data_IF_056810618652
#
_entry.id   IF_056810618652
#
_cell.length_a   1.000
_cell.length_b   1.000
_cell.length_c   1.000
_cell.angle_alpha   90.00
_cell.angle_beta   90.00
_cell.angle_gamma   90.00
#
_symmetry.space_group_name_H-M   'P 1'
#
loop_
_entity.id
_entity.type
_entity.pdbx_description
1 polymer ?
#
# COMPACT_ATOMS: atom_id res chain seq x y z
N UNK A 1 -6.91 -4.70 -20.65
CA UNK A 1 -6.03 -4.94 -19.48
C UNK A 1 -4.77 -5.52 -19.33
N UNK A 2 -4.96 -6.87 -19.60
CA UNK A 2 -4.19 -8.17 -20.27
C UNK A 2 -3.31 -8.02 -21.21
N UNK A 3 -3.89 -7.58 -22.27
CA UNK A 3 -2.99 -7.39 -23.68
C UNK A 3 -2.02 -6.18 -23.64
N UNK A 4 -2.39 -5.15 -22.94
CA UNK A 4 -1.52 -3.80 -22.89
C UNK A 4 -0.95 -4.36 -21.42
N UNK A 5 -0.68 -4.71 -20.62
CA UNK A 5 0.44 -5.63 -19.87
C UNK A 5 1.48 -6.17 -20.60
N UNK A 6 1.00 -7.41 -21.45
CA UNK A 6 1.62 -8.04 -21.91
C UNK A 6 2.92 -7.19 -22.97
N UNK A 7 2.27 -6.43 -24.09
CA UNK A 7 2.91 -5.56 -24.83
C UNK A 7 3.92 -4.98 -23.96
N UNK A 8 4.02 -4.48 -22.70
CA UNK A 8 4.76 -3.45 -21.84
C UNK A 8 5.50 -4.53 -20.90
N UNK A 9 5.40 -5.96 -20.89
CA UNK A 9 6.44 -7.01 -20.25
C UNK A 9 5.83 -6.72 -18.62
N UNK A 10 4.78 -6.32 -18.59
CA UNK A 10 4.40 -6.19 -17.01
C UNK A 10 3.40 -6.99 -16.60
N UNK A 11 4.49 -8.09 -15.09
CA UNK A 11 3.63 -9.09 -14.84
C UNK A 11 2.79 -8.75 -13.96
N UNK A 12 0.86 -9.74 -14.09
CA UNK A 12 -0.13 -9.20 -13.54
C UNK A 12 0.01 -10.17 -12.38
N UNK A 13 -0.10 -9.88 -11.06
CA UNK A 13 0.18 -11.19 -9.87
C UNK A 13 -1.61 -10.85 -9.07
N UNK A 14 -1.64 -12.58 -9.34
CA UNK A 14 -3.45 -12.68 -9.05
C UNK A 14 -3.07 -12.47 -7.47
N UNK A 15 -4.24 -11.29 -6.70
CA UNK A 15 -4.74 -10.75 -5.23
C UNK A 15 -5.99 -11.70 -5.13
N UNK A 16 -6.25 -12.23 -3.55
CA UNK A 16 -7.35 -12.64 -3.81
C UNK A 16 -8.35 -11.98 -2.57
N UNK A 17 -9.59 -11.54 -3.11
CA UNK A 17 -10.73 -10.68 -2.28
C UNK A 17 -10.37 -10.50 -1.26
N UNK A 18 -10.47 -9.37 -0.23
CA UNK A 18 -10.21 -8.83 0.56
C UNK A 18 -8.90 -8.50 1.15
N UNK A 19 -7.92 -8.78 0.42
CA UNK A 19 -6.88 -9.09 0.68
C UNK A 19 -5.75 -7.57 0.78
N UNK A 20 -6.56 -6.86 2.05
CA UNK A 20 -5.76 -5.81 2.54
C UNK A 20 -4.23 -5.39 3.35
N UNK A 21 -4.13 -6.95 3.33
CA UNK A 21 -2.19 -6.29 4.42
C UNK A 21 -1.01 -7.40 3.03
N UNK A 22 -2.24 -7.88 1.63
CA UNK A 22 -1.66 -8.44 0.63
C UNK A 22 -1.22 -7.70 -0.67
N UNK A 23 -1.60 -6.47 -0.57
CA UNK A 23 -2.33 -5.43 -1.33
C UNK A 23 -0.87 -4.25 -1.14
N UNK A 24 0.42 -4.38 -1.81
CA UNK A 24 1.03 -3.24 -1.41
C UNK A 24 0.73 -1.52 -1.32
N UNK A 25 -0.14 -1.33 -2.36
CA UNK A 25 -0.65 0.28 -2.55
C UNK A 25 -1.69 0.65 -1.17
N UNK A 26 -2.32 -0.64 -0.86
CA UNK A 26 -3.11 -0.07 0.41
C UNK A 26 -2.11 -0.02 1.59
N UNK A 27 -0.76 -0.81 1.81
CA UNK A 27 0.06 -0.57 2.40
C UNK A 27 0.80 0.81 2.76
N UNK A 28 1.21 1.81 1.44
CA UNK A 28 1.51 2.65 1.33
C UNK A 28 0.92 3.76 1.64
N UNK A 29 -0.41 3.49 1.12
CA UNK A 29 -1.71 4.70 1.19
C UNK A 29 -2.08 4.03 3.37
N UNK A 30 -2.12 3.20 3.75
CA UNK A 30 -1.80 3.50 5.11
C UNK A 30 -0.65 4.24 5.68
N UNK A 31 0.47 4.16 5.18
CA UNK A 31 1.20 5.06 5.69
C UNK A 31 1.73 6.61 4.90
N UNK A 32 1.07 6.89 4.15
CA UNK A 32 0.92 7.87 3.63
C UNK A 32 -0.23 8.74 4.80
N UNK A 33 -1.36 8.04 4.62
CA UNK A 33 -2.40 8.96 5.82
C UNK A 33 -1.59 9.02 7.18
N UNK A 34 -0.88 8.43 7.54
CA UNK A 34 -0.77 8.43 9.04
C UNK A 34 0.59 9.29 9.11
N UNK A 35 1.63 9.44 7.51
CA UNK A 35 2.33 10.49 7.96
C UNK A 35 1.66 12.12 7.62
N UNK A 36 0.81 12.30 6.88
CA UNK A 36 0.32 13.17 6.02
C UNK A 36 -0.71 14.01 6.78
N UNK A 37 -1.92 13.43 7.24
CA UNK A 37 -3.44 13.48 7.49
C UNK A 37 -3.47 13.01 8.60
N UNK A 38 -3.24 12.22 9.25
CA UNK A 38 -3.77 11.62 10.49
C UNK A 38 -3.62 12.53 11.88
N UNK A 39 -4.64 12.67 12.17
CA UNK A 39 -4.44 13.92 13.39
C UNK A 39 -4.10 15.55 12.86
N UNK A 40 -4.82 16.35 11.70
CA UNK A 40 -3.96 17.01 11.07
C UNK A 40 -4.85 17.96 10.52
N UNK A 41 -5.57 18.64 11.29
CA UNK A 41 -6.53 20.12 10.41
C UNK A 41 -6.06 20.55 9.12
N UNK A 42 -6.54 20.71 8.19
CA UNK A 42 -5.70 21.22 7.00
C UNK A 42 -7.29 22.24 6.71
N UNK A 43 -7.17 23.51 6.46
CA UNK A 43 -7.93 24.48 6.13
C UNK A 43 -8.78 24.28 4.64
N UNK A 44 -8.09 23.93 3.70
CA UNK A 44 -8.50 23.95 2.02
C UNK A 44 -7.97 22.55 1.54
N UNK A 45 -8.81 22.23 0.55
CA UNK A 45 -7.99 20.70 -0.42
C UNK A 45 -6.30 21.59 -1.00
N UNK A 46 -5.64 22.18 -1.18
CA UNK A 46 -4.76 22.68 -1.56
C UNK A 46 -3.70 21.98 -0.36
N UNK A 47 -3.92 22.63 0.96
CA UNK A 47 -2.95 22.61 2.32
C UNK A 47 -3.07 20.75 2.51
N UNK A 48 -4.20 20.17 2.10
CA UNK A 48 -4.45 18.96 2.16
C UNK A 48 -3.41 17.95 1.26
N UNK A 49 -3.54 18.66 0.26
CA UNK A 49 -3.16 18.02 -1.54
C UNK A 49 -1.26 17.74 -1.02
N UNK A 50 -0.83 19.38 -0.63
CA UNK A 50 0.23 19.98 -0.30
C UNK A 50 1.12 18.34 0.44
N UNK A 51 0.74 18.45 1.41
CA UNK A 51 0.72 17.57 2.84
C UNK A 51 1.40 16.32 2.38
N UNK A 52 -0.09 15.63 1.22
CA UNK A 52 0.47 14.11 0.92
C UNK A 52 2.00 14.38 -0.32
N UNK A 53 2.12 15.33 -0.97
CA UNK A 53 3.27 15.58 -2.28
C UNK A 53 4.14 15.92 -1.10
N UNK A 54 4.54 16.31 -0.36
CA UNK A 54 5.16 16.92 0.57
C UNK A 54 5.99 15.13 1.35
N UNK A 55 4.60 14.73 1.89
CA UNK A 55 5.19 13.53 2.40
C UNK A 55 5.75 11.98 1.33
N UNK A 56 5.13 12.21 -0.32
CA UNK A 56 5.48 11.37 -1.05
C UNK A 56 7.52 11.99 -1.41
N UNK A 57 7.08 13.08 -1.38
CA UNK A 57 8.76 13.50 -1.85
C UNK A 57 9.93 12.62 -1.09
N UNK A 58 9.51 12.86 0.33
CA UNK A 58 10.55 12.41 1.07
C UNK A 58 10.37 10.67 1.75
N UNK A 59 9.80 9.86 0.39
CA UNK A 59 9.46 8.36 0.98
C UNK A 59 10.82 8.16 0.83
N UNK A 60 11.70 8.15 -0.12
CA UNK A 60 12.89 7.44 -0.25
C UNK A 60 14.13 8.22 0.72
N UNK A 61 13.42 8.97 1.43
CA UNK A 61 14.84 10.02 2.38
C UNK A 61 14.31 9.27 3.44
N UNK A 62 13.55 10.04 4.09
CA UNK A 62 13.31 10.04 5.73
C UNK A 62 12.21 9.00 5.83
N UNK A 63 11.47 8.14 4.54
CA UNK A 63 10.79 7.19 5.15
C UNK A 63 11.33 5.84 4.74
N UNK A 64 12.31 5.62 3.87
CA UNK A 64 13.15 4.85 3.46
C UNK A 64 13.05 3.50 3.81
N UNK A 65 13.52 3.57 5.03
CA UNK A 65 13.45 2.04 5.63
C UNK A 65 12.00 1.71 6.21
N UNK A 66 11.07 2.30 6.94
CA UNK A 66 9.95 2.06 6.71
C UNK A 66 8.75 1.74 5.71
N UNK A 67 9.78 2.23 4.76
CA UNK A 67 8.73 1.87 3.39
C UNK A 67 9.52 0.59 2.80
N UNK A 68 10.83 0.15 3.00
CA UNK A 68 11.05 -0.65 2.46
C UNK A 68 10.63 -1.95 3.12
N UNK A 69 10.40 -1.80 4.34
CA UNK A 69 10.15 -3.03 5.19
C UNK A 69 7.99 -3.66 4.83
N UNK A 70 7.69 -2.59 4.62
CA UNK A 70 6.71 -2.38 4.05
C UNK A 70 5.74 -3.23 2.82
N UNK A 71 7.07 -2.67 1.63
CA UNK A 71 6.95 -3.74 0.08
C UNK A 71 7.39 -4.30 0.23
N UNK A 72 6.99 -5.72 1.38
CA UNK A 72 8.34 -6.84 1.21
C UNK A 72 6.77 -7.89 0.53
N UNK A 73 7.50 -8.64 -0.41
CA UNK A 73 5.87 -9.77 -0.55
C UNK A 73 6.24 -11.03 0.24
N UNK A 74 6.36 -10.85 1.94
CA UNK A 74 6.57 -11.96 2.75
C UNK A 74 4.70 -11.49 3.54
N UNK A 75 4.30 -12.63 2.65
CA UNK A 75 2.57 -12.68 3.33
C UNK A 75 2.36 -13.71 4.27
N UNK A 76 1.72 -13.28 5.14
CA UNK A 76 1.44 -14.64 6.27
C UNK A 76 0.29 -15.34 5.85
N UNK A 77 1.12 -16.38 5.19
CA UNK A 77 0.86 -17.59 5.01
C UNK A 77 -0.34 -18.24 6.18
N UNK A 78 -1.46 -18.82 5.91
CA UNK A 78 -2.57 -19.35 7.43
C UNK A 78 -2.29 -21.13 6.49
N UNK A 79 -2.25 -21.94 7.85
CA UNK A 79 -2.34 -23.21 7.52
C UNK A 79 -3.55 -23.68 7.15
N UNK A 80 -3.70 -24.87 6.31
CA UNK A 80 -4.86 -24.81 5.60
C UNK A 80 -5.77 -25.83 7.00
N UNK A 81 -6.03 -24.87 7.44
CA UNK A 81 -6.97 -25.44 8.90
C UNK A 81 -8.69 -26.05 8.44
N UNK A 82 -8.82 -26.89 8.22
CA UNK A 82 -10.24 -27.62 7.84
C UNK A 82 -10.99 -26.61 9.28
N UNK A 83 -12.12 -25.99 8.52
CA UNK A 83 -13.41 -24.92 9.45
C UNK A 83 -14.16 -25.79 9.35
N UNK A 84 -14.16 -26.90 9.65
CA UNK A 84 -15.48 -27.76 9.54
C UNK A 84 -14.66 -29.34 9.99
N UNK A 85 -15.32 -29.08 11.60
CA UNK A 85 -15.65 -30.12 12.39
C UNK A 85 -16.67 -29.62 13.28
N UNK A 86 -17.83 -30.88 13.31
CA UNK A 86 -19.55 -30.35 13.67
C UNK A 86 -20.30 -29.29 13.29
#
# INVERSE_FOLDING_TARGET
>A
MQARAAELSITLLYLPSYSHNLNLIERLRRLLKRRSVYGKYRPNFATFRAAIEDTLSQLTTAHAEPLAALMTLQFQEFEDVSLLTE
#
